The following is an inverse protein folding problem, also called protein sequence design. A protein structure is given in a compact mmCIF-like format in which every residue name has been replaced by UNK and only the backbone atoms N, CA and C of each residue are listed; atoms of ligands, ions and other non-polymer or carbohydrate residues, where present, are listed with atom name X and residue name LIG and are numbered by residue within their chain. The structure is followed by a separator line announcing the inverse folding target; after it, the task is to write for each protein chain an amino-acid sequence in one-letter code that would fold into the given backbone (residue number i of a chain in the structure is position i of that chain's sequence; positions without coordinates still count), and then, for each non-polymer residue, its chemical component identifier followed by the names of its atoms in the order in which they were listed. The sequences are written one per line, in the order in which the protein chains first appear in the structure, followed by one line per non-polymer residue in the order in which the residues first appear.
data_IF_417719815081
#
_entry.id   IF_417719815081
#
_cell.length_a   1.000
_cell.length_b   1.000
_cell.length_c   1.000
_cell.angle_alpha   90.00
_cell.angle_beta   90.00
_cell.angle_gamma   90.00
#
_symmetry.space_group_name_H-M   'P 1'
#
loop_
_entity.id
_entity.type
_entity.pdbx_description
1 polymer ?
#
# COMPACT_ATOMS: atom_id res chain seq x y z
N UNK A 1 10.67 2.37 -15.82
CA UNK A 1 10.55 1.32 -14.55
C UNK A 1 10.01 1.78 -13.58
N UNK A 2 9.38 0.89 -13.04
CA UNK A 2 8.76 1.51 -11.07
C UNK A 2 9.85 1.67 -10.09
N UNK A 3 9.82 2.40 -9.30
CA UNK A 3 10.80 2.46 -8.51
C UNK A 3 10.37 2.14 -7.29
N UNK A 4 10.86 0.97 -6.54
CA UNK A 4 10.95 0.57 -5.29
C UNK A 4 11.65 1.16 -4.55
N UNK A 5 11.37 1.69 -2.72
CA UNK A 5 11.95 2.13 -2.11
C UNK A 5 12.69 0.52 -1.41
N UNK A 6 14.22 0.76 -1.02
CA UNK A 6 14.08 -0.96 -0.23
C UNK A 6 13.64 -0.63 1.34
N UNK A 7 12.49 -1.83 1.30
CA UNK A 7 11.71 -2.27 2.36
C UNK A 7 12.46 -2.02 3.79
N UNK A 8 13.95 -2.16 3.75
CA UNK A 8 14.60 -2.09 5.25
C UNK A 8 14.41 -0.95 6.07
N UNK A 9 14.19 0.14 5.31
CA UNK A 9 14.30 1.32 5.75
C UNK A 9 12.72 2.04 6.15
N UNK A 10 11.86 0.93 6.19
CA UNK A 10 10.60 0.45 6.63
C UNK A 10 10.53 -0.13 7.71
N UNK A 11 11.31 -1.30 8.46
CA UNK A 11 11.33 -2.30 8.90
C UNK A 11 10.37 -3.44 8.74
N UNK A 12 10.43 -3.65 7.18
CA UNK A 12 10.01 -4.40 6.48
C UNK A 12 8.51 -4.47 6.09
N UNK A 13 8.04 -3.46 6.79
CA UNK A 13 6.61 -2.87 6.91
C UNK A 13 5.89 -2.57 5.44
N UNK A 14 6.18 -2.65 4.52
CA UNK A 14 5.80 -2.21 2.91
C UNK A 14 5.06 -3.52 2.35
N UNK A 15 3.77 -3.31 1.89
CA UNK A 15 3.26 -3.94 1.32
C UNK A 15 2.80 -3.28 -0.11
N UNK A 16 2.80 -3.99 -1.39
CA UNK A 16 2.84 -3.27 -2.69
C UNK A 16 1.57 -3.95 -3.88
N UNK A 17 0.81 -3.04 -4.02
CA UNK A 17 -0.14 -3.36 -5.26
C UNK A 17 0.69 -2.62 -6.25
N UNK A 18 0.70 -3.52 -7.57
CA UNK A 18 0.91 -3.02 -8.92
C UNK A 18 -0.21 -2.54 -9.49
N UNK A 19 -0.36 -1.12 -9.83
CA UNK A 19 -1.26 -0.87 -10.47
C UNK A 19 -0.40 -0.26 -11.59
N UNK A 20 -0.26 -1.10 -13.06
CA UNK A 20 0.24 -0.31 -14.30
C UNK A 20 -0.51 1.21 -14.59
N UNK A 21 0.78 1.65 -15.12
CA UNK A 21 0.40 3.50 -15.60
C UNK A 21 -0.82 3.70 -16.26
N UNK A 22 -1.57 4.43 -16.05
CA UNK A 22 -3.40 4.52 -16.86
C UNK A 22 -3.90 3.26 -16.29
N UNK A 23 -3.74 2.55 -15.71
CA UNK A 23 -4.81 1.50 -15.06
C UNK A 23 -5.36 1.95 -13.87
N UNK A 24 -6.78 1.54 -13.38
CA UNK A 24 -6.87 1.37 -12.21
C UNK A 24 -6.63 -0.17 -10.87
N UNK A 25 -6.80 -0.23 -10.26
CA UNK A 25 -6.82 -1.71 -9.40
C UNK A 25 -8.01 -2.06 -9.46
N UNK A 26 -7.82 -3.42 -9.93
CA UNK A 26 -9.37 -4.30 -9.36
C UNK A 26 -9.88 -4.47 -8.52
N UNK A 27 -11.02 -4.37 -8.15
CA UNK A 27 -11.82 -4.71 -7.05
C UNK A 27 -11.57 -5.80 -6.48
N UNK A 28 -10.62 -6.70 -6.50
CA UNK A 28 -10.32 -7.95 -5.51
C UNK A 28 -8.90 -7.12 -5.07
N UNK A 29 -8.33 -6.12 -5.63
CA UNK A 29 -7.35 -5.73 -5.47
C UNK A 29 -7.04 -4.54 -3.88
N UNK A 30 -8.30 -4.01 -4.07
CA UNK A 30 -9.16 -2.82 -3.17
C UNK A 30 -9.30 -3.54 -2.37
N UNK A 31 -10.46 -4.44 -2.14
CA UNK A 31 -10.61 -5.43 -0.90
C UNK A 31 -9.55 -5.85 -0.13
N UNK A 32 -8.48 -6.50 -1.02
CA UNK A 32 -7.82 -7.41 -0.47
C UNK A 32 -6.25 -6.35 0.11
N UNK A 33 -6.24 -4.62 -0.15
CA UNK A 33 -5.71 -3.55 0.43
C UNK A 33 -6.66 -3.29 1.94
N UNK A 34 -8.05 -3.04 1.45
CA UNK A 34 -8.87 -2.92 2.71
C UNK A 34 -8.60 -3.56 3.94
N UNK A 35 -9.10 -4.89 3.47
CA UNK A 35 -8.65 -6.03 4.58
C UNK A 35 -7.47 -5.70 5.15
N UNK A 36 -6.16 -5.93 4.55
CA UNK A 36 -4.99 -5.79 5.02
C UNK A 36 -4.77 -4.01 6.53
N UNK A 37 -5.23 -2.93 5.85
CA UNK A 37 -5.19 -1.52 6.11
C UNK A 37 -6.40 -2.28 7.98
N UNK A 38 -7.39 -2.48 7.12
CA UNK A 38 -8.09 -3.26 8.76
C UNK A 38 -7.23 -4.10 9.80
N UNK A 39 -6.84 -4.87 9.11
CA UNK A 39 -5.72 -6.08 10.25
C UNK A 39 -4.42 -5.38 10.76
N UNK A 40 -3.65 -4.46 10.36
CA UNK A 40 -3.09 -3.38 10.59
C UNK A 40 -3.16 -2.51 11.66
N UNK A 41 -4.60 -2.32 11.76
CA UNK A 41 -5.05 -0.94 12.60
C UNK A 41 -5.51 -1.65 13.48
N UNK A 42 -6.01 -2.72 13.31
CA UNK A 42 -6.70 -3.80 14.60
C UNK A 42 -5.77 -3.76 15.53
N UNK A 43 -4.50 -4.37 15.20
CA UNK A 43 -3.21 -4.82 16.27
C UNK A 43 -2.44 -3.74 17.27
N UNK A 44 -2.97 -2.47 17.10
CA UNK A 44 -2.29 -1.46 18.03
C UNK A 44 -3.49 -0.07 17.92
N UNK A 45 -4.13 0.40 18.94
CA UNK A 45 -4.44 2.16 18.91
C UNK A 45 -3.47 3.02 18.00
N UNK A 46 -2.38 3.11 17.70
CA UNK A 46 -1.02 3.73 17.59
C UNK A 46 -0.70 3.48 16.45
N UNK A 47 -1.15 2.63 15.50
CA UNK A 47 -0.68 2.19 14.69
C UNK A 47 -1.46 3.24 13.47
N UNK A 48 -0.49 3.02 12.16
CA UNK A 48 -0.60 4.20 11.32
C UNK A 48 -0.42 3.49 10.05
N UNK A 49 -1.29 3.99 8.99
CA UNK A 49 -0.99 3.84 7.52
C UNK A 49 -0.10 5.23 6.65
N UNK A 50 0.49 4.45 5.76
CA UNK A 50 0.94 5.50 4.63
C UNK A 50 1.01 4.99 3.09
N UNK A 51 -0.21 6.07 2.63
CA UNK A 51 0.12 5.51 1.23
C UNK A 51 0.55 6.51 0.07
N UNK A 52 1.47 6.02 -0.76
CA UNK A 52 1.96 6.68 -1.71
C UNK A 52 1.98 6.15 -3.28
N UNK A 53 1.77 6.78 -3.87
CA UNK A 53 1.82 6.70 -5.48
C UNK A 53 3.34 7.71 -6.36
N UNK A 54 3.84 7.04 -7.02
CA UNK A 54 4.58 7.57 -7.67
C UNK A 54 3.82 9.22 -8.66
N UNK A 55 2.89 9.34 -8.87
CA UNK A 55 1.91 10.09 -9.76
C UNK A 55 1.35 11.34 -8.91
N UNK A 56 1.26 11.15 -7.44
CA UNK A 56 0.82 12.30 -6.73
C UNK A 56 -0.76 12.64 -7.43
N UNK A 57 -1.22 11.62 -8.01
CA UNK A 57 -2.88 11.89 -8.39
C UNK A 57 -3.29 10.99 -8.10
N UNK A 58 -4.82 10.80 -7.57
CA UNK A 58 -5.35 10.02 -6.73
C UNK A 58 -6.35 10.82 -5.79
#
# INVERSE_FOLDING_TARGET
GERAYDPKHFHNRVSRIMIDDHNVPTLWEMVAFSKEVEEWLAQDPENIIVIHCKGGKG
#
